data_IF_477711722457
#
_entry.id   IF_477711722457
#
_cell.length_a   1.000
_cell.length_b   1.000
_cell.length_c   1.000
_cell.angle_alpha   90.00
_cell.angle_beta   90.00
_cell.angle_gamma   90.00
#
_symmetry.space_group_name_H-M   'P 1'
#
loop_
_entity.id
_entity.type
_entity.pdbx_description
1 polymer ?
#
# COMPACT_ATOMS: atom_id res chain seq x y z
N UNK A 1 -1.10 -19.00 -6.60
CA UNK A 1 -2.42 -18.90 -5.54
C UNK A 1 -2.63 -17.77 -6.25
N UNK A 2 -4.05 -17.20 -6.62
CA UNK A 2 -5.26 -15.96 -7.09
C UNK A 2 -5.45 -15.77 -4.89
N UNK A 3 -4.89 -14.56 -5.20
CA UNK A 3 -5.59 -13.93 -3.40
C UNK A 3 -6.77 -13.18 -3.73
N UNK A 4 -7.80 -13.23 -2.82
CA UNK A 4 -9.03 -12.43 -3.12
C UNK A 4 -8.54 -11.07 -1.99
N UNK A 5 -8.96 -10.05 -3.02
CA UNK A 5 -8.18 -8.68 -2.60
C UNK A 5 -8.66 -7.77 -2.46
N UNK A 6 -8.44 -7.36 -1.02
CA UNK A 6 -10.12 -6.21 -0.06
C UNK A 6 -8.65 -4.77 -0.35
N UNK A 7 -9.22 -3.70 -0.35
CA UNK A 7 -8.63 -2.51 -0.44
C UNK A 7 -9.42 -1.03 -0.04
N UNK A 8 -8.81 -0.80 0.82
CA UNK A 8 -9.34 0.60 1.62
C UNK A 8 -9.46 1.93 1.31
N UNK A 9 -10.73 2.41 0.85
CA UNK A 9 -10.88 3.47 -0.05
C UNK A 9 -11.56 4.76 1.14
N UNK A 10 -11.36 6.31 0.58
CA UNK A 10 -12.31 7.09 1.39
C UNK A 10 -13.19 7.80 0.21
N UNK A 11 -13.66 7.49 -0.72
CA UNK A 11 -14.55 7.89 -1.50
C UNK A 11 -14.59 6.96 -2.61
N UNK A 12 -15.87 7.47 -3.68
CA UNK A 12 -16.29 6.63 -4.50
C UNK A 12 -15.56 6.60 -5.50
N UNK A 13 -14.55 7.59 -5.98
CA UNK A 13 -13.67 7.71 -7.32
C UNK A 13 -12.77 6.78 -7.33
N UNK A 14 -11.96 6.81 -5.92
CA UNK A 14 -11.10 5.76 -5.67
C UNK A 14 -11.12 4.29 -5.74
N UNK A 15 -13.06 4.21 -4.93
CA UNK A 15 -13.51 3.07 -5.37
C UNK A 15 -13.83 2.07 -6.89
N UNK A 16 -13.88 3.12 -7.24
CA UNK A 16 -13.99 2.63 -9.03
C UNK A 16 -12.11 2.57 -9.46
N UNK A 17 -11.47 3.10 -8.93
CA UNK A 17 -10.13 2.95 -9.34
C UNK A 17 -9.29 2.02 -9.04
N UNK A 18 -9.32 1.33 -7.84
CA UNK A 18 -9.17 -0.21 -7.57
C UNK A 18 -9.98 -1.30 -7.83
N UNK A 19 -11.21 -0.77 -8.35
CA UNK A 19 -11.77 -1.86 -8.92
C UNK A 19 -11.76 -2.25 -10.38
N UNK A 20 -10.70 -0.87 -10.91
CA UNK A 20 -10.22 -1.08 -12.77
C UNK A 20 -8.86 -1.64 -12.53
N UNK A 21 -8.08 -1.50 -10.95
CA UNK A 21 -6.90 -2.40 -10.86
C UNK A 21 -7.35 -3.83 -10.15
N UNK A 22 -8.08 -4.31 -10.57
CA UNK A 22 -8.42 -6.02 -10.62
C UNK A 22 -8.88 -6.06 -8.85
N UNK A 23 -9.12 -5.19 -7.83
CA UNK A 23 -9.30 -5.30 -6.98
C UNK A 23 -10.77 -5.81 -6.51
N UNK A 24 -10.65 -7.11 -5.63
CA UNK A 24 -12.48 -8.11 -5.56
C UNK A 24 -13.26 -6.78 -5.17
N UNK A 25 -13.00 -6.19 -3.84
CA UNK A 25 -13.75 -5.30 -3.20
C UNK A 25 -12.69 -4.14 -2.49
N UNK A 26 -13.51 -2.92 -2.45
CA UNK A 26 -13.45 -1.62 -2.23
C UNK A 26 -14.11 -1.01 -0.92
N UNK A 27 -13.43 -0.70 0.07
CA UNK A 27 -14.18 -0.77 1.29
C UNK A 27 -13.86 0.86 1.99
N UNK A 28 -15.03 1.72 1.91
CA UNK A 28 -14.96 2.93 2.67
C UNK A 28 -14.58 2.81 3.74
N UNK A 29 -13.56 3.47 4.61
CA UNK A 29 -13.18 3.28 5.67
C UNK A 29 -13.64 4.14 6.31
N UNK A 30 -14.09 5.46 6.01
CA UNK A 30 -14.98 6.40 6.50
C UNK A 30 -16.69 5.99 6.89
N UNK A 31 -16.89 5.05 6.63
CA UNK A 31 -18.47 4.56 6.92
C UNK A 31 -18.56 3.01 7.36
N UNK A 32 -17.26 2.66 7.28
CA UNK A 32 -17.72 1.60 8.33
C UNK A 32 -16.51 1.41 8.80
N UNK A 33 -16.23 0.56 10.40
CA UNK A 33 -15.41 -0.12 11.37
C UNK A 33 -14.18 -1.34 10.49
N UNK A 34 -13.38 -1.31 11.22
CA UNK A 34 -12.51 -2.35 10.93
C UNK A 34 -13.21 -3.64 11.37
N UNK A 35 -13.75 -3.67 12.66
CA UNK A 35 -14.71 -4.86 12.56
C UNK A 35 -15.71 -5.62 12.21
N UNK A 36 -16.77 -4.28 11.23
CA UNK A 36 -17.95 -4.50 10.60
C UNK A 36 -17.49 -5.42 9.24
N UNK A 37 -16.19 -4.30 8.44
CA UNK A 37 -16.00 -5.09 7.23
C UNK A 37 -15.31 -6.36 7.67
N UNK A 38 -14.05 -6.63 8.18
CA UNK A 38 -14.08 -8.12 8.63
C UNK A 38 -14.51 -8.88 9.07
N UNK A 39 -16.17 -8.29 9.61
CA UNK A 39 -17.20 -9.39 10.81
C UNK A 39 -17.92 -9.61 9.01
N UNK A 40 -17.95 -8.66 7.76
CA UNK A 40 -19.03 -8.54 6.79
C UNK A 40 -18.13 -9.77 5.95
N UNK A 41 -16.98 -9.55 5.95
CA UNK A 41 -15.55 -10.50 5.00
C UNK A 41 -15.33 -11.67 4.99
N UNK A 42 -14.88 -11.45 6.19
CA UNK A 42 -14.09 -13.17 6.95
C UNK A 42 -14.54 -13.74 7.50
N UNK A 43 -16.16 -13.44 8.02
CA UNK A 43 -17.00 -13.90 9.22
C UNK A 43 -16.42 -13.68 10.31
N UNK A 44 -15.78 -12.75 11.10
CA UNK A 44 -14.95 -12.65 11.92
C UNK A 44 -13.82 -12.89 12.58
N UNK A 45 -12.70 -13.70 11.38
CA UNK A 45 -11.79 -14.20 11.32
C UNK A 45 -10.60 -13.34 11.28
N UNK A 46 -10.64 -12.43 10.24
CA UNK A 46 -9.27 -11.41 9.50
C UNK A 46 -8.75 -11.72 8.63
N UNK A 47 -8.00 -11.53 8.01
CA UNK A 47 -7.36 -11.76 6.54
C UNK A 47 -5.94 -12.24 6.79
N UNK A 48 -6.00 -12.92 6.21
CA UNK A 48 -4.35 -13.80 6.45
C UNK A 48 -3.14 -12.99 6.24
N UNK A 49 -3.21 -11.84 5.11
CA UNK A 49 -2.24 -10.98 5.18
C UNK A 49 -3.09 -9.13 5.04
N UNK A 50 -2.10 -8.50 5.75
CA UNK A 50 -2.60 -6.96 5.70
C UNK A 50 -1.33 -6.10 4.92
N UNK A 51 -1.35 -5.88 4.08
CA UNK A 51 -0.32 -4.43 3.83
C UNK A 51 -0.73 -3.09 3.99
N UNK A 52 -0.26 -2.52 4.98
CA UNK A 52 -0.06 -1.14 5.65
C UNK A 52 1.18 -0.42 5.05
N UNK A 53 0.31 0.54 3.92
CA UNK A 53 0.97 1.85 3.85
C UNK A 53 0.78 3.44 4.60
N UNK A 54 -0.29 3.04 5.53
CA UNK A 54 -0.27 4.41 6.00
C UNK A 54 0.20 4.17 7.37
N UNK A 55 0.41 3.29 8.28
CA UNK A 55 1.17 3.02 9.06
C UNK A 55 1.09 3.70 10.71
N UNK A 56 2.18 3.88 11.44
CA UNK A 56 2.03 4.60 12.54
C UNK A 56 1.17 4.08 13.38
N UNK A 57 -0.05 5.12 14.10
CA UNK A 57 -1.05 5.15 14.98
C UNK A 57 -1.90 4.33 14.35
N UNK A 58 -2.09 4.26 12.84
CA UNK A 58 -3.42 3.35 12.18
C UNK A 58 -2.76 2.03 11.85
N UNK A 59 -1.42 1.44 12.69
CA UNK A 59 -0.99 0.20 12.35
C UNK A 59 -2.23 -0.79 13.33
N UNK A 60 -2.76 -0.38 14.48
CA UNK A 60 -3.65 -0.86 15.28
C UNK A 60 -4.77 -1.97 14.32
N UNK A 61 -5.64 -0.61 13.74
CA UNK A 61 -6.41 -0.99 12.89
C UNK A 61 -5.72 -2.39 11.74
N UNK A 62 -4.83 -2.14 10.98
CA UNK A 62 -4.08 -3.52 10.45
C UNK A 62 -4.10 -4.79 11.37
N UNK A 63 -3.76 -4.37 12.82
CA UNK A 63 -4.25 -5.41 13.66
C UNK A 63 -5.07 -5.99 13.95
N UNK A 64 -5.69 -5.08 13.85
CA UNK A 64 -7.27 -5.27 13.92
C UNK A 64 -7.63 -6.47 13.16
N UNK A 65 -7.62 -5.86 11.78
CA UNK A 65 -7.92 -6.62 10.86
C UNK A 65 -7.53 -8.02 9.91
N UNK A 66 -6.45 -8.21 10.62
CA UNK A 66 -5.37 -9.28 10.37
C UNK A 66 -6.02 -10.54 11.11
N UNK A 67 -5.98 -12.03 10.98
CA UNK A 67 -6.79 -12.98 11.64
C UNK A 67 -5.68 -13.33 13.05
N UNK A 68 -5.71 -14.00 13.80
CA UNK A 68 -4.49 -14.65 14.65
C UNK A 68 -3.58 -15.12 13.91
N UNK A 69 -2.70 -15.36 14.44
CA UNK A 69 -1.00 -15.93 13.62
C UNK A 69 -1.16 -15.50 11.96
N UNK A 70 -1.99 -14.05 11.34
CA UNK A 70 -1.37 -13.98 10.36
C UNK A 70 -0.61 -12.37 10.14
N UNK A 71 -0.50 -12.55 9.15
CA UNK A 71 0.88 -11.60 8.73
C UNK A 71 0.22 -9.83 8.34
N UNK A 72 0.95 -8.67 8.98
CA UNK A 72 1.21 -7.23 8.92
C UNK A 72 2.28 -6.91 8.14
N UNK A 73 2.54 -6.87 6.66
CA UNK A 73 3.70 -5.90 6.25
C UNK A 73 3.33 -4.46 5.82
N UNK A 74 4.48 -3.47 6.61
CA UNK A 74 3.91 -2.17 6.66
C UNK A 74 5.20 -1.49 5.95
N UNK A 75 4.87 -0.33 5.09
CA UNK A 75 6.04 0.74 4.98
C UNK A 75 6.59 1.75 5.71
N UNK A 76 5.47 1.91 6.92
CA UNK A 76 5.72 3.16 7.66
C UNK A 76 5.53 2.42 9.12
N UNK A 77 6.49 2.50 10.13
CA UNK A 77 6.35 2.52 11.54
C UNK A 77 7.41 3.28 12.50
N UNK A 78 7.23 4.48 12.09
CA UNK A 78 8.19 5.01 12.58
C UNK A 78 8.25 5.80 14.30
N UNK A 79 7.08 5.79 14.69
CA UNK A 79 6.45 6.38 15.58
C UNK A 79 6.18 5.41 16.86
N UNK A 80 5.83 5.85 18.11
CA UNK A 80 5.19 4.85 18.89
C UNK A 80 4.41 4.11 18.50
N UNK A 81 4.24 2.84 18.83
CA UNK A 81 3.10 1.82 18.32
C UNK A 81 3.01 0.98 19.37
N UNK A 82 1.48 0.67 20.00
CA UNK A 82 0.73 -0.27 20.65
C UNK A 82 0.83 -1.97 20.02
N UNK A 83 1.95 -2.28 21.08
CA UNK A 83 2.17 -3.68 20.29
C UNK A 83 1.22 -4.51 20.76
N UNK A 84 0.74 -4.57 21.80
CA UNK A 84 -0.46 -5.32 22.71
C UNK A 84 -1.03 -6.15 21.45
N UNK A 85 -1.79 -5.89 20.65
CA UNK A 85 -2.81 -6.43 19.85
C UNK A 85 -2.04 -7.43 18.66
N UNK A 86 -1.00 -6.51 18.51
CA UNK A 86 -0.33 -7.89 17.92
C UNK A 86 0.41 -9.26 18.66
N UNK A 87 0.89 -8.68 19.60
CA UNK A 87 1.53 -10.01 20.84
C UNK A 87 0.06 -10.66 20.90
N UNK A 88 -1.32 -10.27 21.74
CA UNK A 88 -2.39 -10.79 22.10
C UNK A 88 -3.00 -12.30 20.40
N UNK A 89 -2.20 -11.26 19.44
CA UNK A 89 -2.99 -12.19 17.68
C UNK A 89 -1.89 -13.36 17.26
N UNK A 90 -0.67 -13.52 17.91
CA UNK A 90 1.20 -13.78 17.63
C UNK A 90 0.91 -13.46 15.99
N UNK A 91 1.13 -12.35 15.92
CA UNK A 91 0.99 -12.03 14.24
C UNK A 91 2.30 -11.68 14.12
N UNK A 92 2.73 -12.30 12.98
CA UNK A 92 4.26 -11.99 11.94
C UNK A 92 4.04 -10.59 11.81
N UNK A 93 5.18 -9.80 11.81
CA UNK A 93 5.39 -8.29 11.49
C UNK A 93 6.69 -7.66 11.13
N UNK A 94 6.59 -7.60 9.34
CA UNK A 94 6.95 -7.00 8.53
C UNK A 94 7.12 -5.61 8.83
N UNK A 95 8.83 -5.06 8.43
CA UNK A 95 8.87 -3.76 7.43
C UNK A 95 9.95 -3.30 6.64
N UNK A 96 8.83 -2.69 5.64
CA UNK A 96 9.47 -2.97 4.53
C UNK A 96 10.19 -1.02 4.22
N UNK A 97 11.67 -0.63 3.98
CA UNK A 97 12.29 0.06 3.85
C UNK A 97 13.33 -0.10 2.56
N UNK A 98 12.64 0.41 1.57
CA UNK A 98 13.42 0.18 0.57
C UNK A 98 14.37 1.11 0.98
N UNK A 99 14.83 1.92 1.10
CA UNK A 99 15.83 2.91 0.53
C UNK A 99 18.12 2.34 1.77
N UNK A 100 16.88 1.52 2.73
CA UNK A 100 18.08 0.68 3.57
C UNK A 100 19.59 0.47 2.90
N UNK A 101 19.44 -0.44 1.63
CA UNK A 101 20.54 -0.55 1.18
C UNK A 101 21.28 0.49 0.63
N UNK A 102 20.71 1.33 -0.50
CA UNK A 102 20.92 2.73 -0.23
C UNK A 102 21.99 3.52 0.74
N UNK A 103 21.05 3.88 2.10
CA UNK A 103 21.44 5.05 3.06
C UNK A 103 22.71 3.97 3.38
N UNK A 104 22.84 2.95 3.71
CA UNK A 104 23.80 1.88 4.13
C UNK A 104 24.93 1.55 2.95
N UNK A 105 24.89 1.89 2.08
CA UNK A 105 25.77 1.41 1.10
C UNK A 105 26.29 -0.10 0.81
N UNK A 106 24.65 -1.07 1.27
CA UNK A 106 25.19 -2.16 1.39
C UNK A 106 24.91 -2.70 -0.58
N UNK A 107 26.29 -3.32 -0.52
CA UNK A 107 26.21 -4.11 -2.20
C UNK A 107 25.45 -5.21 -2.41
N UNK A 108 25.04 -6.20 -1.40
CA UNK A 108 24.20 -7.12 -1.42
C UNK A 108 23.12 -6.86 -1.60
N UNK A 109 22.12 -5.96 -0.63
CA UNK A 109 20.65 -4.83 -1.14
C UNK A 109 20.52 -4.50 -2.22
N UNK A 110 21.42 -3.60 -2.67
CA UNK A 110 21.53 -2.81 -3.93
C UNK A 110 21.66 -3.96 -5.13
N UNK A 111 22.18 -5.34 -5.20
CA UNK A 111 22.10 -6.17 -6.33
C UNK A 111 20.68 -6.91 -5.98
N UNK A 112 20.04 -7.34 -5.04
CA UNK A 112 18.27 -7.65 -4.30
C UNK A 112 17.42 -6.70 -5.38
N UNK A 113 17.87 -5.28 -5.04
CA UNK A 113 17.17 -4.74 -5.66
C UNK A 113 17.01 -4.39 -7.32
N UNK A 114 18.18 -5.00 -7.66
CA UNK A 114 17.98 -4.92 -8.96
C UNK A 114 17.70 -6.55 -9.48
N UNK A 115 17.47 -7.60 -8.99
CA UNK A 115 16.71 -8.43 -9.09
C UNK A 115 15.33 -8.26 -8.93
N UNK A 116 14.86 -7.74 -8.50
CA UNK A 116 13.01 -7.31 -8.07
C UNK A 116 13.03 -6.24 -8.97
N UNK A 117 14.06 -5.09 -9.78
CA UNK A 117 13.25 -4.35 -10.86
C UNK A 117 13.45 -5.21 -11.69
N UNK A 118 14.16 -6.24 -12.31
CA UNK A 118 14.33 -7.25 -13.13
C UNK A 118 12.91 -8.03 -13.80
N UNK A 119 12.48 -8.42 -12.12
CA UNK A 119 11.02 -9.47 -12.27
C UNK A 119 9.93 -8.02 -12.45
N UNK A 120 9.81 -6.72 -11.73
CA UNK A 120 9.02 -6.02 -11.83
C UNK A 120 9.07 -5.83 -13.82
N UNK A 121 10.09 -5.53 -14.16
CA UNK A 121 10.27 -5.77 -16.06
C UNK A 121 9.37 -6.32 -16.65
N UNK A 122 9.43 -7.80 -15.84
CA UNK A 122 8.53 -8.71 -16.51
C UNK A 122 7.42 -8.49 -16.81
N UNK A 123 6.92 -8.15 -15.18
CA UNK A 123 5.29 -7.94 -15.31
C UNK A 123 5.11 -6.92 -16.07
N UNK A 124 5.03 -5.67 -16.13
CA UNK A 124 5.15 -4.61 -16.99
C UNK A 124 5.31 -5.18 -18.38
N UNK A 125 6.42 -5.81 -18.88
CA UNK A 125 6.50 -6.13 -20.43
C UNK A 125 4.77 -7.29 -20.74
N UNK A 126 4.38 -8.06 -19.45
CA UNK A 126 3.69 -8.73 -19.53
C UNK A 126 1.60 -8.81 -19.01
N UNK A 127 2.91 -6.67 -19.00
CA UNK A 127 1.12 -5.97 -18.76
C UNK A 127 0.39 -6.19 -17.63
N UNK A 128 0.81 -7.01 -16.72
CA UNK A 128 0.13 -7.41 -15.19
C UNK A 128 0.54 -6.02 -14.45
N UNK A 129 2.10 -5.37 -14.71
CA UNK A 129 1.71 -4.23 -13.68
C UNK A 129 1.44 -2.77 -14.60
N UNK A 130 0.89 -1.79 -14.77
CA UNK A 130 0.36 -0.83 -15.25
C UNK A 130 0.71 -0.04 -14.24
N UNK A 131 1.62 1.63 -14.95
CA UNK A 131 0.90 2.47 -14.10
C UNK A 131 -0.37 3.53 -14.25
N UNK A 132 -0.53 3.65 -12.85
CA UNK A 132 -2.04 4.68 -13.15
C UNK A 132 -1.51 5.75 -13.16
N UNK A 133 -1.58 6.81 -14.35
CA UNK A 133 -0.57 8.21 -14.50
C UNK A 133 -1.64 9.22 -13.93
N UNK A 134 -1.42 10.27 -13.34
CA UNK A 134 -2.34 11.26 -13.43
C UNK A 134 -2.36 11.85 -14.69
N UNK A 135 -3.49 12.51 -15.38
CA UNK A 135 -4.28 13.13 -16.30
C UNK A 135 -3.47 14.39 -16.40
N UNK A 136 -2.86 14.61 -15.43
CA UNK A 136 -2.46 16.59 -15.49
C UNK A 136 -0.81 16.39 -15.56
N UNK A 137 -0.19 16.25 -16.99
CA UNK A 137 0.63 16.34 -17.07
C UNK A 137 2.00 17.49 -17.53
N UNK A 138 2.76 17.93 -16.88
CA UNK A 138 3.51 19.18 -16.56
C UNK A 138 4.30 18.97 -17.27
N UNK A 139 5.48 20.10 -18.24
CA UNK A 139 6.68 20.15 -18.83
C UNK A 139 7.85 20.79 -17.46
N UNK A 140 9.00 20.26 -17.80
CA UNK A 140 10.26 20.52 -16.93
C UNK A 140 10.32 21.81 -16.21
N UNK A 141 9.47 23.13 -17.41
CA UNK A 141 9.53 24.61 -16.57
C UNK A 141 8.61 24.16 -15.79
N UNK A 142 8.06 23.63 -15.49
CA UNK A 142 6.70 23.70 -14.63
C UNK A 142 6.98 22.45 -13.42
N UNK A 143 8.00 22.60 -12.97
CA UNK A 143 8.23 21.25 -11.76
C UNK A 143 7.70 22.06 -10.38
N UNK A 144 7.89 23.48 -10.13
CA UNK A 144 7.41 23.19 -8.81
C UNK A 144 5.67 23.85 -8.82
N UNK A 145 4.92 23.82 -9.93
CA UNK A 145 3.73 23.86 -9.87
C UNK A 145 3.02 22.37 -9.83
N UNK A 146 3.92 21.16 -10.35
CA UNK A 146 3.74 19.64 -10.34
C UNK A 146 4.46 19.31 -9.19
N UNK A 147 4.34 20.12 -8.09
CA UNK A 147 4.90 19.40 -7.03
C UNK A 147 4.08 20.03 -5.92
N UNK A 148 3.54 21.43 -6.25
CA UNK A 148 2.10 22.24 -5.31
C UNK A 148 1.08 21.47 -5.47
N UNK A 149 0.84 20.83 -6.77
CA UNK A 149 -0.40 20.03 -7.05
C UNK A 149 -0.20 18.21 -6.46
N UNK A 150 1.02 18.19 -6.70
CA UNK A 150 0.90 16.74 -5.72
C UNK A 150 0.85 17.28 -3.99
N UNK A 151 1.43 18.22 -3.32
CA UNK A 151 1.25 18.30 -1.98
C UNK A 151 -0.32 18.38 -1.87
N UNK A 152 -1.03 18.91 -2.38
CA UNK A 152 -2.49 19.16 -1.95
C UNK A 152 -3.37 17.93 -2.16
N UNK A 153 -2.41 17.04 -2.73
CA UNK A 153 -2.95 15.72 -2.31
C UNK A 153 -4.82 15.17 -3.92
N UNK A 154 -4.68 16.08 -4.51
CA UNK A 154 -5.40 16.12 -5.53
C UNK A 154 -5.10 15.17 -6.98
N UNK A 155 -3.88 14.39 -7.05
CA UNK A 155 -4.05 13.71 -7.88
C UNK A 155 -4.27 12.27 -7.86
N UNK A 156 -4.71 11.73 -8.95
CA UNK A 156 -5.41 10.15 -8.79
C UNK A 156 -4.01 8.93 -9.26
N UNK A 157 -3.15 9.66 -10.28
CA UNK A 157 -2.21 8.62 -10.10
C UNK A 157 -0.96 9.33 -9.96
N UNK A 158 -0.06 8.63 -10.58
CA UNK A 158 1.53 9.20 -10.73
C UNK A 158 1.85 10.88 -11.44
N UNK A 159 1.72 11.59 -10.57
CA UNK A 159 2.40 13.04 -11.43
C UNK A 159 3.49 12.63 -12.30
N UNK A 160 3.24 13.28 -13.28
CA UNK A 160 4.44 12.98 -14.43
C UNK A 160 4.78 14.77 -15.03
N UNK A 161 6.54 14.71 -15.16
CA UNK A 161 6.62 15.76 -15.94
C UNK A 161 7.33 15.34 -16.73
N UNK A 162 7.19 15.70 -18.21
CA UNK A 162 7.69 15.79 -19.00
C UNK A 162 9.18 16.92 -19.73
N UNK A 163 10.19 15.83 -20.04
CA UNK A 163 11.50 16.49 -20.11
C UNK A 163 12.02 16.29 -21.80
#
# INVERSE_FOLDING_TARGET
MEAEVYVTVSNDDQAKIVKDLDADYAIDYKQETVQNFVNRYTAGKGFDVVFDTIGNQHLKDSFEAVKRKGTVVTTLSLDTIDMSLMHEKALAFHTVYMIIPIFYNDEAGKQEHGQQLNHITELVEAGKVKPLIDPHIFSHDQAAEAHDYAEVGKNTGKVVITV
#
